data_IF_901788552144
#
_entry.id   IF_901788552144
#
_cell.length_a   1.000
_cell.length_b   1.000
_cell.length_c   1.000
_cell.angle_alpha   90.00
_cell.angle_beta   90.00
_cell.angle_gamma   90.00
#
_symmetry.space_group_name_H-M   'P 1'
#
loop_
_entity.id
_entity.type
_entity.pdbx_description
1 polymer ?
#
# COMPACT_ATOMS: atom_id res chain seq x y z
N UNK A 1 -2.72 7.64 -13.89
CA UNK A 1 -2.05 7.18 -12.66
C UNK A 1 -2.97 6.91 -11.58
N UNK A 2 -2.90 6.32 -10.66
CA UNK A 2 -3.52 6.34 -9.86
C UNK A 2 -3.89 7.22 -8.86
N UNK A 3 -5.39 7.75 -8.67
CA UNK A 3 -5.10 9.13 -6.99
C UNK A 3 -4.53 8.18 -5.74
N UNK A 4 -4.66 8.98 -5.04
CA UNK A 4 -4.13 8.89 -3.91
C UNK A 4 -5.23 8.14 -2.95
N UNK A 5 -6.40 8.32 -3.74
CA UNK A 5 -8.16 7.37 -2.84
C UNK A 5 -7.76 6.00 -3.67
N UNK A 6 -7.50 5.88 -4.61
CA UNK A 6 -7.31 4.61 -5.33
C UNK A 6 -6.21 3.94 -4.50
N UNK A 7 -5.42 4.62 -4.30
CA UNK A 7 -4.10 3.79 -3.84
C UNK A 7 -4.21 3.38 -2.14
N UNK A 8 -5.19 3.80 -1.46
CA UNK A 8 -5.61 3.93 -0.08
C UNK A 8 -6.61 2.57 -0.18
N UNK A 9 -7.81 2.29 -1.20
CA UNK A 9 -8.41 1.18 -1.28
C UNK A 9 -7.57 0.27 -1.36
N UNK A 10 -6.60 0.37 -2.55
CA UNK A 10 -5.66 -0.88 -2.62
C UNK A 10 -4.96 -1.35 -1.37
N UNK A 11 -4.43 -0.39 -0.38
CA UNK A 11 -3.98 -0.73 0.17
C UNK A 11 -4.51 -1.19 1.50
N UNK A 12 -6.00 -0.94 1.87
CA UNK A 12 -6.73 -1.40 2.45
C UNK A 12 -7.14 -2.90 2.01
N UNK A 13 -7.07 -3.15 0.90
CA UNK A 13 -7.22 -4.64 0.33
C UNK A 13 -6.24 -5.56 0.56
N UNK A 14 -4.88 -5.14 0.20
CA UNK A 14 -3.39 -5.27 0.92
C UNK A 14 -3.38 -5.76 2.21
N UNK A 15 -3.77 -4.95 2.88
CA UNK A 15 -4.26 -5.15 4.77
C UNK A 15 -5.10 -6.46 5.30
N UNK A 16 -5.85 -6.28 4.24
CA UNK A 16 -7.28 -7.20 4.88
C UNK A 16 -7.10 -8.48 4.29
N UNK A 17 -6.59 -8.28 2.78
CA UNK A 17 -6.78 -9.89 1.92
C UNK A 17 -5.59 -10.44 1.54
N UNK A 18 -4.30 -9.90 1.77
CA UNK A 18 -2.84 -10.27 1.01
C UNK A 18 -1.77 -10.10 2.32
N UNK A 19 -1.54 -9.95 3.09
CA UNK A 19 -1.53 -9.14 4.06
C UNK A 19 -0.93 -10.29 5.08
N UNK A 20 -2.31 -10.55 5.85
CA UNK A 20 -2.57 -11.89 6.45
C UNK A 20 -2.19 -13.04 6.28
N UNK A 21 -2.39 -13.53 4.76
CA UNK A 21 -1.75 -14.65 4.09
C UNK A 21 0.09 -14.55 3.99
N UNK A 22 0.45 -13.75 4.28
CA UNK A 22 2.07 -13.55 3.65
C UNK A 22 2.77 -13.52 2.50
N UNK A 23 1.32 -12.92 1.96
CA UNK A 23 1.50 -12.03 0.76
C UNK A 23 2.35 -10.83 0.23
N UNK A 24 4.06 -10.56 -0.47
CA UNK A 24 4.55 -9.86 -0.13
C UNK A 24 3.40 -8.20 -0.98
N UNK A 25 4.02 -7.33 -0.99
CA UNK A 25 3.32 -6.14 -1.35
C UNK A 25 3.59 -6.04 -2.76
N UNK A 26 4.71 -6.50 -3.74
CA UNK A 26 5.33 -6.74 -4.65
C UNK A 26 4.75 -7.87 -5.36
N UNK A 27 3.84 -8.57 -4.61
CA UNK A 27 3.24 -9.94 -5.35
C UNK A 27 1.89 -9.63 -5.69
N UNK A 28 1.31 -8.53 -4.55
CA UNK A 28 0.26 -8.20 -4.59
C UNK A 28 -0.19 -6.92 -5.58
N UNK A 29 0.94 -6.16 -6.08
CA UNK A 29 0.86 -5.20 -7.18
C UNK A 29 0.73 -6.02 -8.61
N UNK A 30 1.85 -7.15 -8.62
CA UNK A 30 1.50 -8.41 -9.95
C UNK A 30 0.36 -8.64 -10.24
N UNK A 31 -0.14 -8.84 -9.24
CA UNK A 31 -1.55 -9.75 -9.08
C UNK A 31 -2.71 -8.59 -10.11
N UNK A 32 -2.58 -7.22 -9.63
CA UNK A 32 -3.40 -6.64 -9.29
C UNK A 32 -3.31 -5.28 -10.14
N UNK A 33 -2.41 -5.84 -11.26
CA UNK A 33 -1.80 -4.72 -12.49
C UNK A 33 -1.71 -3.18 -11.63
N UNK A 34 -1.13 -3.34 -10.40
CA UNK A 34 -0.61 -2.14 -10.10
C UNK A 34 0.69 -1.42 -10.21
N UNK A 35 0.81 -0.47 -10.68
CA UNK A 35 2.06 -0.03 -11.09
C UNK A 35 3.04 -0.02 -9.33
N UNK A 36 3.89 -0.71 -9.43
CA UNK A 36 4.32 -1.52 -8.40
C UNK A 36 5.67 0.22 -7.54
N UNK A 37 5.97 0.55 -8.53
CA UNK A 37 7.04 2.23 -8.12
C UNK A 37 5.98 3.12 -7.54
N UNK A 38 4.64 2.65 -8.24
CA UNK A 38 3.95 3.93 -7.83
C UNK A 38 3.27 4.21 -6.85
N UNK A 39 2.52 2.85 -6.21
CA UNK A 39 2.32 2.31 -4.73
C UNK A 39 3.26 2.10 -3.67
N UNK A 40 4.56 1.75 -4.00
CA UNK A 40 5.47 1.41 -2.88
C UNK A 40 5.78 2.73 -2.48
N UNK A 41 5.62 3.95 -3.53
CA UNK A 41 6.16 5.36 -2.88
C UNK A 41 5.24 5.94 -2.57
N UNK A 42 3.82 5.88 -2.63
CA UNK A 42 3.11 6.14 -1.87
C UNK A 42 2.88 5.39 -0.49
N UNK A 43 3.06 4.13 -0.39
CA UNK A 43 2.83 2.73 0.59
C UNK A 43 4.03 3.58 2.16
N UNK A 44 5.10 4.24 1.96
CA UNK A 44 6.45 4.25 2.37
C UNK A 44 5.88 5.76 3.15
N UNK A 45 5.55 6.89 1.90
CA UNK A 45 4.89 7.97 2.54
C UNK A 45 4.16 7.98 3.50
N UNK A 46 2.77 7.47 3.30
CA UNK A 46 1.86 7.18 3.97
C UNK A 46 2.11 6.46 5.66
N UNK A 47 3.28 5.35 5.61
CA UNK A 47 3.61 4.55 6.75
C UNK A 47 4.55 5.72 7.69
N UNK A 48 5.38 6.95 7.10
CA UNK A 48 6.24 7.79 7.89
C UNK A 48 5.17 8.67 8.48
N UNK A 49 3.68 9.46 7.76
CA UNK A 49 2.62 10.15 8.43
C UNK A 49 2.40 9.14 9.79
N UNK A 50 2.14 8.03 9.42
CA UNK A 50 1.34 7.23 10.34
C UNK A 50 2.28 7.54 11.89
N UNK A 51 3.82 6.73 11.39
CA UNK A 51 4.48 6.53 12.47
C UNK A 51 5.03 8.07 13.17
N UNK A 52 4.94 9.25 12.22
CA UNK A 52 5.12 10.57 12.79
C UNK A 52 3.88 10.83 13.92
N UNK A 53 2.74 10.43 13.50
CA UNK A 53 1.58 10.21 14.58
C UNK A 53 1.36 10.17 15.62
N UNK A 54 2.17 9.21 15.83
CA UNK A 54 1.74 7.98 17.17
C UNK A 54 3.41 8.26 18.20
N UNK A 55 4.06 9.15 17.59
CA UNK A 55 5.42 9.77 18.04
C UNK A 55 6.10 10.67 18.42
N UNK A 56 4.72 11.70 18.73
CA UNK A 56 4.30 13.11 19.11
C UNK A 56 3.60 12.71 20.35
#
# INVERSE_FOLDING_TARGET
MYSSEELERFYFQYQSEAFPHGEFLQSFCVKNKIPYKQFHKWYKDTRKKVKANYLT
#
